data_IF_527125153431
#
_entry.id   IF_527125153431
#
_cell.length_a   1.000
_cell.length_b   1.000
_cell.length_c   1.000
_cell.angle_alpha   90.00
_cell.angle_beta   90.00
_cell.angle_gamma   90.00
#
_symmetry.space_group_name_H-M   'P 1'
#
loop_
_entity.id
_entity.type
_entity.pdbx_description
1 polymer ?
#
# COMPACT_ATOMS: atom_id res chain seq x y z
N UNK A 1 -19.39 -89.11 -51.31
CA UNK A 1 -19.73 -87.56 -51.11
C UNK A 1 -19.66 -86.62 -49.79
N UNK A 2 -18.84 -85.85 -49.57
CA UNK A 2 -18.82 -85.46 -48.27
C UNK A 2 -19.93 -84.34 -47.53
N UNK A 3 -20.50 -85.54 -45.94
CA UNK A 3 -21.10 -84.74 -45.89
C UNK A 3 -20.82 -83.43 -45.16
N UNK A 4 -21.58 -82.55 -45.27
CA UNK A 4 -21.27 -81.14 -44.30
C UNK A 4 -21.91 -81.14 -42.86
N UNK A 5 -20.89 -81.03 -41.88
CA UNK A 5 -21.06 -80.72 -40.90
C UNK A 5 -21.33 -79.30 -40.91
N UNK A 6 -23.15 -79.33 -40.39
CA UNK A 6 -23.65 -78.07 -39.69
C UNK A 6 -22.62 -77.19 -38.54
N UNK A 7 -22.44 -75.97 -39.02
CA UNK A 7 -21.87 -75.30 -37.85
C UNK A 7 -22.42 -74.30 -36.83
N UNK A 8 -23.15 -75.10 -36.05
CA UNK A 8 -23.78 -74.50 -34.75
C UNK A 8 -23.37 -72.89 -34.38
N UNK A 9 -24.03 -71.95 -34.66
CA UNK A 9 -23.36 -70.65 -34.34
C UNK A 9 -24.52 -70.59 -32.83
N UNK A 10 -23.60 -70.45 -31.54
CA UNK A 10 -24.33 -70.58 -30.43
C UNK A 10 -24.42 -68.69 -29.78
N UNK A 11 -25.34 -68.18 -30.40
CA UNK A 11 -25.62 -67.03 -29.45
C UNK A 11 -25.31 -66.82 -28.61
N UNK A 12 -24.37 -66.65 -27.74
CA UNK A 12 -24.05 -66.43 -26.41
C UNK A 12 -25.23 -65.20 -25.89
N UNK A 13 -26.58 -64.97 -25.28
CA UNK A 13 -26.65 -63.92 -25.09
C UNK A 13 -26.48 -63.99 -23.45
N UNK A 14 -25.39 -63.42 -23.20
CA UNK A 14 -24.80 -62.95 -21.58
C UNK A 14 -25.84 -62.18 -20.88
N UNK A 15 -26.99 -62.06 -20.57
CA UNK A 15 -27.82 -61.72 -20.15
C UNK A 15 -27.35 -62.41 -18.20
N UNK A 16 -26.88 -61.20 -17.65
CA UNK A 16 -26.55 -61.85 -16.36
C UNK A 16 -28.35 -61.64 -15.49
N UNK A 17 -28.58 -61.95 -14.99
CA UNK A 17 -29.89 -62.03 -14.31
C UNK A 17 -29.61 -61.26 -13.08
N UNK A 18 -30.01 -59.43 -13.11
CA UNK A 18 -29.55 -58.81 -12.13
C UNK A 18 -30.77 -58.92 -10.97
N UNK A 19 -30.25 -59.21 -9.47
CA UNK A 19 -31.09 -59.51 -8.60
C UNK A 19 -31.59 -58.01 -7.43
N UNK A 20 -32.05 -58.54 -6.53
CA UNK A 20 -32.45 -56.95 -5.96
C UNK A 20 -31.23 -56.80 -5.03
N UNK A 21 -30.20 -57.78 -4.47
CA UNK A 21 -29.11 -57.09 -4.21
C UNK A 21 -28.68 -56.68 -4.96
N UNK A 22 -27.99 -56.91 -6.21
CA UNK A 22 -27.19 -56.32 -7.59
C UNK A 22 -28.17 -54.74 -7.25
N UNK A 23 -29.26 -54.67 -7.74
CA UNK A 23 -29.65 -53.16 -7.79
C UNK A 23 -29.77 -52.44 -6.43
N UNK A 24 -29.94 -53.04 -5.06
CA UNK A 24 -29.74 -52.63 -3.99
C UNK A 24 -28.25 -51.73 -3.53
N UNK A 25 -27.20 -52.45 -4.58
CA UNK A 25 -25.76 -52.30 -4.56
C UNK A 25 -25.28 -51.03 -5.69
N UNK A 26 -26.32 -51.46 -6.20
CA UNK A 26 -25.98 -50.46 -7.44
C UNK A 26 -26.63 -48.98 -7.06
N UNK A 27 -28.00 -49.25 -6.77
CA UNK A 27 -29.08 -47.38 -5.44
C UNK A 27 -28.08 -47.19 -4.45
N UNK A 28 -26.98 -48.20 -3.80
CA UNK A 28 -26.35 -47.85 -2.44
C UNK A 28 -24.65 -47.30 -3.41
N UNK A 29 -24.53 -47.54 -4.19
CA UNK A 29 -23.70 -46.43 -4.95
C UNK A 29 -23.56 -45.44 -5.64
N UNK A 30 -24.89 -45.66 -6.45
CA UNK A 30 -25.80 -44.42 -7.07
C UNK A 30 -25.76 -43.40 -6.20
N UNK A 31 -26.55 -43.53 -4.89
CA UNK A 31 -26.71 -42.73 -3.92
C UNK A 31 -25.27 -42.25 -3.18
N UNK A 32 -24.14 -43.58 -2.99
CA UNK A 32 -23.01 -42.91 -2.69
C UNK A 32 -21.79 -42.20 -3.23
N UNK A 33 -22.04 -42.31 -4.77
CA UNK A 33 -21.65 -42.22 -5.70
C UNK A 33 -22.27 -40.50 -6.25
N UNK A 34 -23.80 -40.46 -6.06
CA UNK A 34 -24.45 -38.49 -5.68
C UNK A 34 -24.01 -38.11 -4.60
N UNK A 35 -23.77 -39.02 -3.55
CA UNK A 35 -22.83 -38.17 -2.08
C UNK A 35 -21.68 -37.65 -2.38
N UNK A 36 -20.72 -38.31 -3.40
CA UNK A 36 -19.58 -37.89 -3.64
C UNK A 36 -20.00 -36.66 -5.09
N UNK A 37 -20.84 -36.42 -4.74
CA UNK A 37 -20.95 -34.88 -6.06
C UNK A 37 -21.03 -33.77 -4.94
N UNK A 38 -20.81 -34.13 -3.71
CA UNK A 38 -20.78 -32.81 -2.48
C UNK A 38 -19.54 -33.33 -1.89
N UNK A 39 -18.87 -33.21 -2.47
CA UNK A 39 -17.48 -32.67 -1.70
C UNK A 39 -16.69 -31.99 -2.67
N UNK A 40 -17.46 -31.01 -3.29
CA UNK A 40 -16.75 -30.33 -4.57
C UNK A 40 -16.48 -29.06 -3.91
N UNK A 41 -17.90 -28.35 -3.00
CA UNK A 41 -18.45 -27.29 -2.50
C UNK A 41 -17.18 -27.10 -1.28
N UNK A 42 -16.23 -27.84 -0.85
CA UNK A 42 -15.05 -27.67 -0.02
C UNK A 42 -13.48 -27.55 -0.47
N UNK A 43 -13.73 -27.58 -2.05
CA UNK A 43 -12.60 -26.54 -2.50
C UNK A 43 -13.64 -25.57 -2.05
N UNK A 44 -13.18 -25.05 -0.77
CA UNK A 44 -12.00 -23.58 -0.85
C UNK A 44 -12.75 -23.40 -2.20
N UNK A 45 -13.50 -22.60 -2.16
CA UNK A 45 -13.56 -21.21 -3.01
C UNK A 45 -12.05 -20.63 -2.51
N UNK A 46 -11.07 -20.81 -3.25
CA UNK A 46 -9.84 -20.09 -2.86
C UNK A 46 -10.45 -18.56 -3.16
N UNK A 47 -11.23 -18.29 -2.30
CA UNK A 47 -12.42 -17.05 -2.12
C UNK A 47 -11.16 -15.78 -2.07
N UNK A 48 -10.81 -15.02 -3.11
CA UNK A 48 -9.40 -14.57 -3.33
C UNK A 48 -8.30 -15.55 -2.68
N UNK A 49 -7.09 -15.49 -3.15
CA UNK A 49 -5.62 -15.23 -2.59
C UNK A 49 -6.48 -14.23 -0.97
N UNK A 50 -5.69 -15.28 -0.11
CA UNK A 50 -5.24 -14.86 0.88
C UNK A 50 -3.83 -14.40 0.51
N UNK A 51 -3.62 -13.58 -0.97
CA UNK A 51 -2.87 -12.33 -0.51
C UNK A 51 -3.37 -11.88 0.64
N UNK A 52 -2.20 -12.04 2.16
CA UNK A 52 -1.90 -11.13 2.99
C UNK A 52 -2.12 -9.72 1.83
N UNK A 53 -2.85 -9.45 1.93
CA UNK A 53 -2.79 -7.96 1.58
C UNK A 53 -1.88 -7.38 2.65
N UNK A 54 -0.86 -7.43 2.64
CA UNK A 54 0.25 -5.64 2.64
C UNK A 54 -1.19 -5.37 2.38
N UNK A 55 -2.22 -4.71 3.10
CA UNK A 55 -3.22 -3.35 3.14
C UNK A 55 -1.67 -2.69 3.62
N UNK A 56 -1.25 -2.13 2.34
CA UNK A 56 -0.90 -0.64 2.23
C UNK A 56 -1.88 0.06 2.12
N UNK A 57 -2.24 0.16 3.33
CA UNK A 57 -3.34 1.15 3.86
C UNK A 57 -2.69 2.53 3.12
N UNK A 58 -3.24 2.64 2.29
CA UNK A 58 -2.54 4.18 1.26
C UNK A 58 -3.00 5.32 2.25
N UNK A 59 -3.22 5.02 3.26
CA UNK A 59 -3.23 6.06 4.34
C UNK A 59 -1.95 6.83 4.51
N UNK A 60 -1.17 6.04 4.67
CA UNK A 60 0.71 6.90 5.36
C UNK A 60 1.29 6.44 4.01
N UNK A 61 1.74 6.99 3.20
CA UNK A 61 2.74 7.04 2.62
C UNK A 61 3.55 7.87 2.98
N UNK A 62 4.61 7.65 3.73
CA UNK A 62 5.92 8.36 4.08
C UNK A 62 6.24 8.99 3.54
N UNK A 63 6.22 10.17 2.96
CA UNK A 63 6.29 11.69 2.00
C UNK A 63 7.09 12.74 2.71
N UNK A 64 8.65 12.73 3.04
CA UNK A 64 9.30 13.10 4.01
C UNK A 64 8.41 15.08 3.36
N UNK A 65 8.27 15.35 4.47
CA UNK A 65 8.15 17.23 4.43
C UNK A 65 8.91 18.46 3.62
N UNK A 66 8.46 19.18 2.77
CA UNK A 66 9.02 20.21 2.04
C UNK A 66 8.86 21.45 2.21
N UNK A 67 9.32 22.66 1.91
CA UNK A 67 9.56 23.99 1.96
C UNK A 67 8.66 24.57 0.77
N UNK A 68 7.10 25.13 1.11
CA UNK A 68 6.54 25.58 -0.07
C UNK A 68 7.00 26.98 -0.63
N UNK A 69 7.58 27.98 0.75
CA UNK A 69 8.43 29.07 0.85
C UNK A 69 9.87 28.91 0.73
N UNK A 70 10.60 29.62 1.08
CA UNK A 70 11.96 30.12 1.16
C UNK A 70 12.07 31.57 1.49
N UNK A 71 12.83 31.83 2.88
CA UNK A 71 13.23 33.14 3.50
C UNK A 71 13.87 34.25 2.15
N UNK A 72 13.33 35.28 2.36
CA UNK A 72 13.91 35.76 1.42
C UNK A 72 15.29 36.22 1.66
N UNK A 73 16.48 36.45 0.34
CA UNK A 73 18.21 36.04 1.04
C UNK A 73 18.70 37.47 1.18
N UNK A 74 17.99 38.81 1.34
CA UNK A 74 18.47 39.97 0.88
C UNK A 74 17.51 40.69 1.73
N UNK A 75 18.11 41.83 2.58
CA UNK A 75 17.47 42.78 3.37
C UNK A 75 18.31 43.95 3.43
N UNK A 76 17.80 44.90 3.89
CA UNK A 76 18.38 46.59 3.53
C UNK A 76 19.43 46.79 5.03
N UNK A 77 20.34 47.45 5.71
CA UNK A 77 20.61 47.74 6.62
C UNK A 77 19.65 48.92 7.68
N UNK A 78 19.90 48.38 9.07
CA UNK A 78 18.74 49.83 9.80
C UNK A 78 17.35 49.29 9.31
N UNK A 79 16.79 48.55 8.30
CA UNK A 79 15.68 48.50 8.37
C UNK A 79 14.85 47.05 8.60
N UNK A 80 14.04 46.73 9.38
CA UNK A 80 13.09 46.03 9.66
C UNK A 80 12.91 45.03 9.05
N UNK A 81 13.22 43.58 9.15
CA UNK A 81 13.34 42.59 8.52
C UNK A 81 12.51 41.76 8.84
N UNK A 82 11.20 41.46 8.23
CA UNK A 82 9.98 40.02 8.54
C UNK A 82 10.17 38.78 7.50
N UNK A 83 10.30 37.60 7.55
CA UNK A 83 9.69 37.01 6.63
C UNK A 83 9.29 35.56 7.11
N UNK A 84 8.11 35.37 6.66
CA UNK A 84 7.00 34.10 7.13
C UNK A 84 7.44 32.95 6.04
N UNK A 85 7.57 32.09 6.79
CA UNK A 85 8.09 30.78 5.59
C UNK A 85 6.51 29.69 5.75
N UNK A 86 6.47 28.86 4.44
CA UNK A 86 5.08 27.65 5.03
C UNK A 86 6.07 26.51 4.24
N UNK A 87 5.72 25.19 5.32
CA UNK A 87 6.10 23.93 4.76
C UNK A 87 4.92 23.49 4.59
N UNK A 88 4.89 21.99 3.87
CA UNK A 88 3.82 20.98 3.88
C UNK A 88 4.31 19.73 4.06
N UNK A 89 3.42 18.84 4.56
CA UNK A 89 3.64 17.44 4.69
C UNK A 89 2.49 16.95 4.01
N UNK A 90 2.89 15.87 2.66
CA UNK A 90 1.77 15.18 2.08
C UNK A 90 1.06 14.62 3.25
N UNK A 91 1.36 13.88 3.74
CA UNK A 91 0.81 12.98 5.48
C UNK A 91 -0.11 13.98 6.33
N UNK A 92 -0.31 14.89 6.10
CA UNK A 92 -1.21 16.12 6.67
C UNK A 92 -0.56 16.20 8.03
N UNK A 93 0.40 15.90 8.10
CA UNK A 93 1.22 16.23 9.96
C UNK A 93 2.09 17.53 9.86
N UNK A 94 1.84 17.96 11.26
CA UNK A 94 2.84 19.22 11.15
C UNK A 94 4.17 19.54 11.57
N UNK A 95 4.88 19.89 10.58
CA UNK A 95 6.36 19.82 10.70
C UNK A 95 6.59 21.10 11.34
N UNK A 96 7.06 20.76 12.67
CA UNK A 96 8.40 21.06 13.38
C UNK A 96 9.39 22.03 12.61
N UNK A 97 9.93 23.20 12.43
CA UNK A 97 10.77 23.91 11.72
C UNK A 97 12.03 24.75 12.76
N UNK A 98 13.10 24.58 12.43
CA UNK A 98 14.31 25.35 13.07
C UNK A 98 15.39 25.59 11.84
N UNK A 99 16.12 26.81 12.26
CA UNK A 99 16.83 27.39 11.51
C UNK A 99 18.17 27.52 12.08
N UNK A 100 19.14 26.46 11.64
CA UNK A 100 20.27 26.38 11.89
C UNK A 100 21.31 27.56 11.09
N UNK A 101 21.25 27.78 10.38
CA UNK A 101 21.53 29.08 9.34
C UNK A 101 20.92 30.42 9.45
N UNK A 102 20.37 30.66 10.74
CA UNK A 102 19.49 31.73 11.00
C UNK A 102 21.25 32.97 11.64
N UNK A 103 21.38 34.02 10.57
CA UNK A 103 22.05 35.02 11.25
C UNK A 103 22.36 35.36 12.61
N UNK A 104 23.36 35.78 13.35
CA UNK A 104 23.26 36.91 14.54
C UNK A 104 21.89 37.67 14.59
N UNK A 105 21.83 38.30 13.42
CA UNK A 105 20.91 39.65 13.48
C UNK A 105 19.34 38.88 13.41
N UNK A 106 18.82 38.25 13.40
CA UNK A 106 17.97 36.86 12.81
C UNK A 106 17.26 36.67 14.28
N UNK A 107 15.95 36.23 14.54
CA UNK A 107 14.86 35.88 15.01
C UNK A 107 14.07 35.13 14.83
N UNK A 108 14.52 33.70 15.25
CA UNK A 108 13.41 32.65 14.52
C UNK A 108 12.20 32.48 14.82
N UNK A 109 10.99 31.77 15.10
CA UNK A 109 10.01 31.25 15.66
C UNK A 109 9.28 30.71 14.72
N UNK A 110 9.41 29.12 15.31
CA UNK A 110 8.48 28.48 14.84
C UNK A 110 7.24 28.46 15.26
N UNK A 111 5.62 28.67 14.46
CA UNK A 111 4.52 29.27 14.96
C UNK A 111 3.59 27.29 15.02
N UNK A 112 4.27 26.53 15.03
CA UNK A 112 3.69 25.53 15.35
C UNK A 112 2.05 24.73 14.34
N UNK A 113 1.79 25.42 13.30
CA UNK A 113 1.46 25.57 12.25
C UNK A 113 2.36 25.44 10.74
N UNK A 114 2.95 24.33 10.70
CA UNK A 114 3.86 24.59 9.88
C UNK A 114 4.47 26.08 8.93
N UNK A 115 4.19 26.63 10.01
CA UNK A 115 4.85 27.98 9.39
C UNK A 115 5.85 28.50 10.28
N UNK A 116 7.04 29.06 10.13
CA UNK A 116 7.88 29.78 10.62
C UNK A 116 7.87 31.56 10.28
N UNK A 117 8.28 32.31 11.30
CA UNK A 117 8.87 33.73 11.46
C UNK A 117 9.90 34.21 11.14
N UNK A 118 10.98 34.42 10.40
CA UNK A 118 12.01 34.87 10.73
C UNK A 118 11.99 36.80 10.55
N UNK A 119 12.87 37.38 11.81
CA UNK A 119 12.72 38.68 12.28
C UNK A 119 13.61 39.20 12.43
N UNK A 120 14.10 40.57 11.96
CA UNK A 120 15.32 41.01 13.21
C UNK A 120 15.79 42.30 12.58
N UNK A 121 16.71 43.28 12.69
CA UNK A 121 17.09 44.17 11.91
C UNK A 121 18.76 44.32 11.74
N UNK A 122 19.00 44.20 10.49
CA UNK A 122 20.88 44.18 10.13
C UNK A 122 21.18 45.57 10.30
N UNK A 123 22.37 45.60 10.88
CA UNK A 123 23.25 46.47 11.27
C UNK A 123 24.27 46.74 9.88
N UNK A 124 24.67 48.22 10.08
CA UNK A 124 25.87 48.25 9.28
C UNK A 124 26.99 46.96 9.18
N UNK A 125 27.10 46.76 10.59
CA UNK A 125 27.85 45.78 10.61
C UNK A 125 27.94 44.10 9.78
N UNK A 126 26.63 44.34 9.38
CA UNK A 126 25.80 42.73 8.29
C UNK A 126 25.62 42.98 7.00
N UNK A 127 26.09 43.90 6.43
CA UNK A 127 26.53 44.91 5.35
C UNK A 127 27.44 44.12 4.45
N UNK A 128 27.23 43.36 3.31
CA UNK A 128 28.69 42.38 3.05
C UNK A 128 28.96 41.60 3.81
N UNK A 129 28.50 41.20 5.25
CA UNK A 129 28.92 39.77 5.71
C UNK A 129 28.69 38.48 4.94
N UNK A 130 28.96 38.64 3.45
CA UNK A 130 28.13 37.07 2.96
C UNK A 130 27.34 36.43 3.61
N UNK A 131 26.01 36.67 3.64
CA UNK A 131 24.80 36.25 4.10
C UNK A 131 24.59 34.88 3.23
N UNK A 132 24.70 33.98 3.86
CA UNK A 132 24.77 32.32 3.33
C UNK A 132 23.04 32.56 3.04
N UNK A 133 23.28 31.56 2.22
CA UNK A 133 21.54 31.12 2.25
C UNK A 133 21.10 30.85 3.52
N UNK A 134 19.84 31.15 3.70
CA UNK A 134 19.26 30.75 5.13
C UNK A 134 18.55 29.50 4.59
N UNK A 135 18.15 28.19 5.47
CA UNK A 135 18.15 27.25 5.23
C UNK A 135 17.55 26.49 6.57
N UNK A 136 16.03 27.04 6.65
CA UNK A 136 15.30 25.84 7.31
C UNK A 136 15.35 24.54 7.16
N UNK A 137 15.29 23.73 8.06
CA UNK A 137 14.98 22.58 8.63
C UNK A 137 13.80 22.16 9.22
N UNK A 138 12.76 21.13 8.19
CA UNK A 138 11.17 20.49 8.81
C UNK A 138 11.87 19.52 9.19
N UNK A 139 11.03 18.87 10.18
CA UNK A 139 11.34 17.52 10.60
C UNK A 139 9.19 17.24 11.29
N UNK A 140 8.94 16.02 10.31
CA UNK A 140 7.82 15.44 10.91
C UNK A 140 7.61 14.11 10.82
N UNK A 141 6.81 13.37 12.12
CA UNK A 141 6.92 11.97 12.06
C UNK A 141 8.35 11.40 11.78
N UNK A 142 9.08 12.25 12.06
CA UNK A 142 10.41 11.08 12.15
C UNK A 142 11.40 11.43 10.66
N UNK A 143 11.02 11.87 9.70
CA UNK A 143 11.40 12.73 8.48
C UNK A 143 11.71 13.58 8.64
N UNK A 144 12.85 13.73 7.86
CA UNK A 144 13.95 15.15 8.27
C UNK A 144 14.09 15.37 6.70
N UNK A 145 14.24 16.78 6.08
CA UNK A 145 14.47 17.51 5.20
C UNK A 145 15.72 17.89 4.86
#
# INVERSE_FOLDING_TARGET
MVAAMPLSTERLNNEKTVTTNDLRNLALFLAGGLALLLVASQMVDSGSASATALEETSEKRYVPPFAVTTPTTSSTEDVAYSSTIQWNDPDGTTVTLTCSSCLSWMSFQDNGDSTATITGTPLDAHVDAGGTAITVQGVSGGETV
#
